data_IF_572394947930
#
_entry.id   IF_572394947930
#
_cell.length_a   1.000
_cell.length_b   1.000
_cell.length_c   1.000
_cell.angle_alpha   90.00
_cell.angle_beta   90.00
_cell.angle_gamma   90.00
#
_symmetry.space_group_name_H-M   'P 1'
#
loop_
_entity.id
_entity.type
_entity.pdbx_description
1 polymer ?
#
# COMPACT_ATOMS: atom_id res chain seq x y z
N UNK A 1 -25.53 -6.59 5.43
CA UNK A 1 -24.34 -8.09 5.06
C UNK A 1 -23.35 -7.46 3.98
N UNK A 2 -21.98 -8.14 4.48
CA UNK A 2 -21.29 -7.54 3.32
C UNK A 2 -21.25 -8.70 2.26
N UNK A 3 -21.29 -7.98 1.01
CA UNK A 3 -21.72 -8.55 -0.43
C UNK A 3 -20.79 -9.13 -1.59
N UNK A 4 -19.72 -7.78 -1.18
CA UNK A 4 -18.51 -8.21 -1.82
C UNK A 4 -17.25 -7.11 -1.48
N UNK A 5 -15.99 -7.95 -1.59
CA UNK A 5 -14.51 -7.28 -0.86
C UNK A 5 -14.36 -7.43 -2.25
N UNK A 6 -13.28 -5.93 -2.67
CA UNK A 6 -12.36 -5.98 -3.82
C UNK A 6 -11.43 -5.04 -3.56
N UNK A 7 -10.03 -5.39 -4.10
CA UNK A 7 -8.91 -5.24 -3.71
C UNK A 7 -8.58 -4.02 -4.59
N UNK A 8 -8.31 -2.46 -4.09
CA UNK A 8 -8.10 -1.49 -5.24
C UNK A 8 -6.54 -1.32 -5.00
N UNK A 9 -5.78 -1.15 -6.04
CA UNK A 9 -3.72 -0.42 -5.94
C UNK A 9 -3.83 0.97 -5.94
N UNK A 10 -3.76 1.75 -5.78
CA UNK A 10 -3.08 3.19 -5.82
C UNK A 10 -1.64 3.33 -6.29
N UNK A 11 -1.24 2.35 -7.08
CA UNK A 11 -0.15 2.49 -7.88
C UNK A 11 0.06 2.91 -8.77
N UNK A 12 -1.56 2.63 -9.74
CA UNK A 12 -1.67 3.52 -10.93
C UNK A 12 -1.86 4.76 -11.08
N UNK A 13 -2.82 5.43 -9.64
CA UNK A 13 -3.25 6.28 -9.90
C UNK A 13 -3.09 7.47 -8.78
N UNK A 14 -1.56 7.24 -7.21
CA UNK A 14 -0.69 7.87 -7.08
C UNK A 14 0.59 7.61 -7.46
N UNK A 15 1.25 6.79 -7.57
CA UNK A 15 2.39 6.80 -7.50
C UNK A 15 2.98 5.76 -6.33
N UNK A 16 1.91 4.84 -5.68
CA UNK A 16 2.30 4.67 -4.17
C UNK A 16 1.83 3.26 -4.07
N UNK A 17 2.29 2.32 -3.92
CA UNK A 17 2.40 0.91 -3.01
C UNK A 17 1.18 0.56 -2.22
N UNK A 18 0.02 1.32 -2.09
CA UNK A 18 -1.06 1.08 -0.96
C UNK A 18 -2.74 0.42 -1.39
N UNK A 19 -2.72 -0.23 -0.87
CA UNK A 19 -4.17 -1.24 -0.97
C UNK A 19 -5.15 -0.53 -0.32
N UNK A 20 -6.30 -0.47 -0.69
CA UNK A 20 -7.92 -0.31 -0.25
C UNK A 20 -8.47 -1.58 -0.56
N UNK A 21 -9.32 -1.60 0.35
CA UNK A 21 -10.62 -2.56 0.46
C UNK A 21 -11.52 -2.20 0.15
N UNK A 22 -12.32 -2.12 -0.92
CA UNK A 22 -13.62 -1.46 -0.92
C UNK A 22 -14.64 -2.80 -0.86
N UNK A 23 -15.68 -2.38 0.67
CA UNK A 23 -16.42 -3.25 1.15
C UNK A 23 -17.85 -3.06 0.55
N UNK A 24 -18.82 -3.73 -0.27
CA UNK A 24 -19.83 -3.67 -0.40
C UNK A 24 -20.42 -4.07 0.58
N UNK A 25 -21.74 -3.28 0.61
CA UNK A 25 -22.73 -3.67 1.98
C UNK A 25 -24.12 -4.04 1.70
N UNK A 26 -24.91 -4.79 1.78
CA UNK A 26 -26.23 -4.70 1.47
C UNK A 26 -26.22 -3.32 2.45
N UNK A 27 -27.76 -2.78 1.09
CA UNK A 27 -28.55 -1.47 1.80
C UNK A 27 -29.89 -1.83 2.49
N UNK A 28 -30.38 -0.63 3.18
CA UNK A 28 -31.66 -0.99 3.95
C UNK A 28 -33.24 -1.68 2.56
N UNK A 29 -32.82 -1.21 1.81
CA UNK A 29 -33.93 -2.14 0.44
C UNK A 29 -33.49 -3.51 0.26
N UNK A 30 -32.17 -4.19 0.48
CA UNK A 30 -31.36 -5.15 0.21
C UNK A 30 -30.86 -4.95 -1.25
N UNK A 31 -30.49 -4.23 -1.38
CA UNK A 31 -29.69 -3.97 -2.89
C UNK A 31 -28.16 -3.61 -2.39
N UNK A 32 -27.38 -3.47 -3.65
CA UNK A 32 -26.01 -3.34 -2.55
C UNK A 32 -25.51 -2.54 -3.01
N UNK A 33 -25.12 -1.10 -1.71
CA UNK A 33 -24.73 -0.01 -1.96
C UNK A 33 -24.05 0.50 -2.94
N UNK A 34 -24.08 2.11 -3.94
CA UNK A 34 -23.26 2.12 -4.05
C UNK A 34 -22.07 2.91 -4.57
N UNK A 35 -21.58 2.96 -3.09
CA UNK A 35 -20.89 4.03 -2.97
C UNK A 35 -19.99 2.76 -1.50
N UNK A 36 -18.81 2.18 -2.12
CA UNK A 36 -18.18 1.01 -1.20
C UNK A 36 -18.11 1.73 0.21
N UNK A 37 -17.61 0.50 1.07
CA UNK A 37 -17.05 1.14 2.68
C UNK A 37 -15.09 1.35 1.91
N UNK A 38 -14.72 1.99 2.28
CA UNK A 38 -13.03 1.98 1.75
C UNK A 38 -12.49 1.81 3.60
N UNK A 39 -11.80 0.39 3.11
CA UNK A 39 -10.32 0.07 4.32
C UNK A 39 -9.25 0.37 3.91
N UNK A 40 -8.56 0.46 4.84
CA UNK A 40 -7.09 0.88 4.08
C UNK A 40 -6.24 -0.38 4.88
N UNK A 41 -5.56 -0.71 4.03
CA UNK A 41 -4.46 -2.01 4.92
C UNK A 41 -3.91 -1.49 6.39
N UNK A 42 -3.87 -0.27 6.31
CA UNK A 42 -3.25 0.03 7.73
C UNK A 42 -4.13 -0.20 8.77
N UNK A 43 -4.96 0.56 8.62
CA UNK A 43 -6.32 -0.13 9.70
C UNK A 43 -6.72 -1.24 10.26
N UNK A 44 -6.72 -2.31 9.10
CA UNK A 44 -6.07 -4.14 8.92
C UNK A 44 -5.13 -4.00 10.07
N UNK A 45 -4.30 -3.95 9.67
CA UNK A 45 -3.05 -3.91 10.83
C UNK A 45 -2.85 -3.72 11.94
N UNK A 46 -3.48 -2.49 12.29
CA UNK A 46 -4.11 -1.82 13.58
C UNK A 46 -5.09 -2.78 14.33
N UNK A 47 -6.09 -2.98 13.91
CA UNK A 47 -6.99 -4.39 14.46
C UNK A 47 -6.59 -5.71 14.66
N UNK A 48 -5.58 -6.09 13.64
CA UNK A 48 -5.29 -7.39 13.68
C UNK A 48 -4.05 -7.69 14.68
N UNK A 49 -3.32 -6.54 14.64
CA UNK A 49 -2.44 -6.48 16.23
C UNK A 49 -3.30 -6.51 17.35
N UNK A 50 -3.90 -6.08 17.99
CA UNK A 50 -4.75 -6.07 18.75
C UNK A 50 -6.12 -7.25 18.81
N UNK A 51 -6.84 -7.56 17.89
CA UNK A 51 -7.70 -8.90 17.91
C UNK A 51 -7.30 -9.81 17.30
N UNK A 52 -6.12 -10.08 16.39
CA UNK A 52 -5.97 -11.24 15.87
C UNK A 52 -4.30 -11.26 16.17
N UNK A 53 -3.33 -11.26 17.09
CA UNK A 53 -1.72 -10.95 16.99
C UNK A 53 -0.89 -12.42 16.33
N UNK A 54 -1.77 -13.17 16.27
CA UNK A 54 -0.56 -14.25 15.22
C UNK A 54 -0.65 -14.15 14.12
N UNK A 55 -2.00 -13.31 13.56
CA UNK A 55 -2.01 -13.49 11.84
C UNK A 55 -1.27 -12.05 11.71
N UNK A 56 -1.36 -11.31 12.83
CA UNK A 56 -0.20 -10.06 12.70
C UNK A 56 0.96 -10.05 12.39
N UNK A 57 1.36 -11.06 13.51
CA UNK A 57 2.59 -11.60 13.43
C UNK A 57 3.28 -12.06 12.23
N UNK A 58 2.63 -12.94 11.45
CA UNK A 58 2.51 -13.49 10.30
C UNK A 58 2.62 -11.93 9.46
N UNK A 59 1.70 -11.04 9.42
CA UNK A 59 1.75 -10.25 8.27
C UNK A 59 3.50 -9.13 8.40
N UNK A 60 3.47 -9.18 9.68
CA UNK A 60 4.76 -8.33 10.13
C UNK A 60 5.82 -8.97 9.18
N UNK A 61 6.14 -10.50 9.59
CA UNK A 61 7.21 -11.29 8.99
C UNK A 61 7.28 -10.99 7.90
N UNK A 62 5.59 -11.41 6.95
CA UNK A 62 5.65 -10.67 5.40
C UNK A 62 6.34 -9.83 4.65
N UNK A 63 5.54 -8.66 6.03
CA UNK A 63 6.29 -7.66 5.30
C UNK A 63 7.80 -6.95 5.32
N UNK A 64 8.69 -7.57 6.71
CA UNK A 64 9.48 -7.25 6.81
C UNK A 64 10.27 -8.21 5.83
N UNK A 65 10.05 -9.32 5.39
CA UNK A 65 11.14 -9.79 4.05
C UNK A 65 11.19 -9.23 3.10
N UNK A 66 9.83 -8.46 2.92
CA UNK A 66 9.70 -7.95 1.48
C UNK A 66 10.91 -6.14 2.00
N UNK A 67 12.10 -6.50 0.81
CA UNK A 67 12.97 -5.00 1.01
C UNK A 67 11.61 -4.29 -0.27
N UNK A 68 12.00 -2.91 0.38
CA UNK A 68 10.95 -1.98 -0.57
C UNK A 68 11.02 -0.70 0.61
N UNK A 69 11.56 0.78 -1.14
CA UNK A 69 11.18 2.15 -0.92
C UNK A 69 9.87 2.53 -0.51
N UNK A 70 9.19 3.30 0.56
CA UNK A 70 8.09 3.79 0.52
C UNK A 70 7.07 2.72 0.76
N UNK A 71 5.63 2.70 0.80
CA UNK A 71 4.42 1.45 1.19
C UNK A 71 4.49 1.05 0.09
N UNK A 72 4.41 -0.78 0.31
CA UNK A 72 4.21 -1.70 -0.06
C UNK A 72 3.55 -2.68 0.14
N UNK A 73 2.12 -2.00 0.54
CA UNK A 73 0.90 -3.31 0.52
C UNK A 73 0.38 -4.02 -0.82
N UNK A 74 0.96 -3.62 -1.73
CA UNK A 74 0.39 -4.71 -2.87
C UNK A 74 1.64 -5.44 -3.21
N UNK A 75 2.68 -5.65 -2.83
CA UNK A 75 3.26 -6.75 -2.46
C UNK A 75 3.84 -7.52 -1.25
N UNK A 76 3.35 -7.24 -0.25
CA UNK A 76 2.69 -7.30 0.81
C UNK A 76 1.80 -8.66 0.64
N UNK A 77 0.37 -8.15 0.26
CA UNK A 77 -0.46 -8.77 -0.37
C UNK A 77 -0.49 -9.77 -1.20
N UNK A 78 0.07 -9.38 -2.17
CA UNK A 78 0.47 -10.39 -3.08
C UNK A 78 1.16 -12.03 -2.69
N UNK A 79 2.25 -11.70 -1.42
CA UNK A 79 2.78 -12.85 -0.92
C UNK A 79 1.42 -13.52 0.15
N UNK A 80 0.84 -12.74 0.87
CA UNK A 80 0.22 -12.98 1.45
C UNK A 80 -1.30 -13.90 0.47
N UNK A 81 -1.85 -13.55 -0.44
CA UNK A 81 -2.72 -14.61 -1.25
C UNK A 81 -1.82 -16.00 -1.70
N UNK A 82 -0.63 -15.92 -2.37
CA UNK A 82 0.14 -16.94 -2.28
C UNK A 82 0.27 -18.09 -1.57
N UNK A 83 0.25 -17.41 -0.32
CA UNK A 83 0.42 -18.53 1.09
C UNK A 83 -0.63 -18.92 1.14
N UNK A 84 -2.09 -18.20 0.64
CA UNK A 84 -3.39 -18.75 1.21
C UNK A 84 -3.38 -17.99 2.12
N UNK A 85 -3.34 -16.75 3.05
CA UNK A 85 -3.74 -15.85 4.19
C UNK A 85 -4.80 -15.66 3.58
N UNK A 86 -5.44 -15.21 4.82
CA UNK A 86 -7.30 -15.27 4.48
C UNK A 86 -7.37 -13.76 4.69
N UNK A 87 -6.88 -12.94 3.93
CA UNK A 87 -6.82 -11.21 3.80
C UNK A 87 -8.33 -11.14 3.87
N UNK A 88 -9.62 -11.35 3.30
CA UNK A 88 -10.88 -11.13 2.98
C UNK A 88 -11.54 -11.47 4.43
N UNK A 89 -10.91 -12.52 5.11
CA UNK A 89 -11.52 -13.03 6.39
C UNK A 89 -12.00 -12.10 7.52
N UNK A 90 -10.23 -11.70 7.31
CA UNK A 90 -9.84 -10.28 8.89
C UNK A 90 -10.41 -9.08 8.31
N UNK A 91 -10.75 -8.58 6.84
CA UNK A 91 -11.62 -7.32 6.43
C UNK A 91 -12.86 -7.74 6.96
N UNK A 92 -13.64 -8.86 6.98
CA UNK A 92 -15.29 -9.26 7.34
C UNK A 92 -15.17 -8.95 8.85
N UNK A 93 -14.37 -9.58 9.68
CA UNK A 93 -13.78 -9.57 10.81
C UNK A 93 -13.86 -8.16 11.41
N UNK A 94 -12.99 -7.13 10.47
CA UNK A 94 -12.59 -5.75 11.30
C UNK A 94 -14.08 -4.71 10.66
N UNK A 95 -14.92 -5.07 9.77
CA UNK A 95 -16.08 -4.30 9.40
C UNK A 95 -17.17 -5.10 10.54
N UNK A 96 -17.38 -6.58 10.92
CA UNK A 96 -18.29 -6.87 12.08
C UNK A 96 -17.75 -6.32 13.51
N UNK A 97 -16.57 -5.86 13.66
CA UNK A 97 -15.92 -4.77 15.27
C UNK A 97 -16.09 -3.61 15.01
N UNK A 98 -17.05 -3.23 13.82
CA UNK A 98 -17.35 -1.67 13.35
C UNK A 98 -18.33 -1.27 14.53
N UNK A 99 -18.91 0.06 14.89
CA UNK A 99 -19.73 0.52 15.48
C UNK A 99 -21.17 0.37 14.79
N UNK A 100 -22.34 -0.26 15.26
CA UNK A 100 -23.21 -0.29 14.18
C UNK A 100 -23.88 0.83 13.63
N UNK A 101 -24.14 1.94 14.22
CA UNK A 101 -24.02 3.27 14.15
C UNK A 101 -23.42 3.72 12.70
N UNK A 102 -21.77 3.33 12.82
CA UNK A 102 -20.89 4.15 11.88
C UNK A 102 -21.23 2.87 9.93
N UNK A 103 -21.68 1.68 10.35
CA UNK A 103 -21.96 1.17 9.36
C UNK A 103 -23.57 1.52 8.65
N UNK A 104 -24.46 1.77 9.71
CA UNK A 104 -25.51 2.29 9.38
C UNK A 104 -25.72 3.83 8.58
N UNK A 105 -24.62 4.43 9.51
CA UNK A 105 -24.84 5.96 8.44
C UNK A 105 -23.95 5.85 6.95
N UNK A 106 -23.18 4.97 7.08
CA UNK A 106 -22.24 4.77 5.64
C UNK A 106 -23.11 4.28 4.58
N UNK A 107 -23.96 3.30 5.52
CA UNK A 107 -25.18 2.57 4.37
C UNK A 107 -26.10 3.79 4.02
N UNK A 108 -26.70 4.78 4.83
CA UNK A 108 -28.19 5.84 4.44
C UNK A 108 -27.23 7.06 3.70
N UNK A 109 -25.87 7.18 4.03
CA UNK A 109 -25.53 8.15 3.04
C UNK A 109 -25.29 7.61 1.74
N UNK A 110 -24.73 6.23 1.27
CA UNK A 110 -24.46 5.51 0.48
C UNK A 110 -25.52 5.61 -0.76
N UNK A 111 -27.31 5.20 -0.18
CA UNK A 111 -27.96 5.35 -0.70
C UNK A 111 -28.98 6.98 -0.64
N UNK A 112 -28.47 7.88 -0.02
CA UNK A 112 -29.05 8.93 -0.72
C UNK A 112 -27.88 10.12 -1.15
N UNK A 113 -26.87 9.24 -1.98
CA UNK A 113 -26.34 9.69 -2.92
C UNK A 113 -27.41 9.88 -4.38
N UNK A 114 -28.35 10.48 -4.73
CA UNK A 114 -28.96 10.52 -6.04
C UNK A 114 -27.15 10.50 -6.87
N UNK A 115 -27.66 9.32 -7.93
CA UNK A 115 -26.62 9.39 -9.17
C UNK A 115 -26.33 10.38 -9.52
N UNK A 116 -24.90 10.95 -9.52
CA UNK A 116 -24.72 12.36 -9.75
C UNK A 116 -25.10 12.74 -11.10
N UNK A 117 -26.20 13.33 -11.35
CA UNK A 117 -26.22 14.14 -12.69
C UNK A 117 -24.75 14.71 -13.31
N UNK A 118 -24.31 14.48 -14.53
CA UNK A 118 -23.30 15.11 -14.92
C UNK A 118 -23.34 16.18 -14.53
N UNK A 119 -21.94 16.67 -13.48
CA UNK A 119 -22.10 18.35 -13.42
C UNK A 119 -22.13 19.10 -12.01
N UNK A 120 -21.01 18.83 -12.33
CA UNK A 120 -20.52 19.48 -10.70
C UNK A 120 -20.63 19.15 -9.08
N UNK A 121 -20.23 18.07 -8.96
CA UNK A 121 -19.50 17.67 -7.38
C UNK A 121 -17.74 17.20 -7.30
N UNK A 122 -17.48 18.01 -7.58
CA UNK A 122 -16.10 17.94 -7.73
C UNK A 122 -16.15 17.63 -6.07
N UNK A 123 -15.68 16.27 -6.05
CA UNK A 123 -15.52 15.96 -4.49
C UNK A 123 -13.75 16.12 -3.65
N UNK A 124 -13.94 17.11 -2.82
CA UNK A 124 -12.65 17.86 -2.45
C UNK A 124 -11.76 16.65 -1.36
N UNK A 125 -12.23 15.43 -1.56
CA UNK A 125 -11.18 14.90 -0.91
C UNK A 125 -10.48 13.81 -2.00
N UNK A 126 -10.48 13.34 -3.08
CA UNK A 126 -9.78 12.67 -3.97
C UNK A 126 -9.45 13.47 -5.06
N UNK A 127 -8.55 14.50 -4.63
CA UNK A 127 -7.79 14.71 -5.84
C UNK A 127 -6.79 14.22 -5.94
N UNK A 128 -6.98 13.39 -7.16
CA UNK A 128 -5.99 11.95 -7.28
C UNK A 128 -4.75 13.35 -7.67
N UNK A 129 -3.61 13.05 -7.36
CA UNK A 129 -2.38 14.24 -7.47
C UNK A 129 -2.45 13.91 -8.93
N UNK A 130 -1.98 15.46 -9.42
CA UNK A 130 -1.98 15.87 -10.94
C UNK A 130 -1.09 14.40 -11.63
N UNK A 131 -1.62 13.78 -12.79
CA UNK A 131 -0.94 12.67 -13.27
C UNK A 131 0.36 12.32 -13.30
N UNK A 132 1.16 13.19 -13.20
CA UNK A 132 2.85 13.83 -13.88
C UNK A 132 3.69 13.96 -12.09
N UNK A 133 2.67 14.11 -10.74
CA UNK A 133 3.29 13.44 -9.81
C UNK A 133 3.16 12.08 -9.51
N UNK A 134 1.75 11.43 -9.57
CA UNK A 134 1.54 10.03 -9.79
C UNK A 134 3.11 9.23 -10.87
N UNK A 135 3.26 9.86 -12.11
CA UNK A 135 4.13 9.42 -12.68
C UNK A 135 5.86 9.56 -12.14
N UNK A 136 5.66 10.42 -11.73
CA UNK A 136 6.73 10.81 -10.80
C UNK A 136 6.96 10.15 -9.50
N UNK A 137 6.12 10.06 -8.59
CA UNK A 137 6.21 9.28 -7.06
C UNK A 137 6.79 7.59 -8.30
N UNK A 138 6.07 6.83 -9.15
CA UNK A 138 6.20 5.68 -10.00
C UNK A 138 7.44 5.15 -10.06
N UNK A 139 8.32 6.64 -10.71
CA UNK A 139 9.87 6.76 -11.61
C UNK A 139 10.43 6.69 -10.46
N UNK A 140 10.08 7.56 -9.29
CA UNK A 140 11.76 7.59 -8.32
C UNK A 140 11.38 5.76 -7.55
N UNK A 141 10.11 5.45 -7.23
CA UNK A 141 10.32 4.01 -6.22
C UNK A 141 11.12 2.95 -7.39
N UNK A 142 10.52 2.74 -8.90
CA UNK A 142 11.31 1.81 -9.84
C UNK A 142 12.62 2.42 -10.08
N UNK A 143 13.43 3.61 -9.67
CA UNK A 143 14.33 4.15 -9.85
C UNK A 143 15.19 3.60 -8.83
N UNK A 144 14.47 3.98 -7.24
CA UNK A 144 15.17 3.30 -6.19
C UNK A 144 15.23 2.00 -6.19
N UNK A 145 14.64 0.95 -6.39
CA UNK A 145 14.60 -0.39 -6.79
C UNK A 145 15.85 -0.97 -7.74
N UNK A 146 15.69 -0.08 -9.05
CA UNK A 146 16.48 -0.98 -9.69
C UNK A 146 18.04 -0.67 -9.15
N UNK A 147 17.81 1.04 -8.69
CA UNK A 147 20.15 0.75 -8.01
C UNK A 147 19.76 0.26 -6.70
N UNK A 148 18.99 -0.19 -6.14
CA UNK A 148 19.30 -0.98 -5.10
C UNK A 148 19.44 -2.26 -5.10
N UNK A 149 18.58 -3.04 -6.48
CA UNK A 149 18.93 -4.25 -6.99
C UNK A 149 20.18 -4.26 -7.68
N UNK A 150 20.36 -3.29 -8.43
CA UNK A 150 21.89 -3.50 -9.18
C UNK A 150 23.25 -3.25 -8.12
N UNK A 151 23.04 -2.67 -7.07
CA UNK A 151 24.34 -2.43 -5.66
C UNK A 151 24.07 -3.69 -5.33
N UNK A 152 23.28 -4.44 -4.99
CA UNK A 152 23.01 -5.81 -4.53
C UNK A 152 23.65 -6.47 -5.07
N UNK A 153 23.41 -6.91 -6.63
CA UNK A 153 23.94 -7.92 -7.38
C UNK A 153 25.65 -7.79 -7.76
N UNK A 154 25.86 -6.47 -7.59
CA UNK A 154 27.43 -6.00 -7.67
C UNK A 154 28.03 -6.24 -6.08
N UNK A 155 27.43 -5.70 -4.88
CA UNK A 155 27.96 -6.22 -3.40
C UNK A 155 28.61 -7.81 -3.47
N UNK A 156 27.15 -8.48 -4.05
CA UNK A 156 27.06 -9.76 -3.35
C UNK A 156 28.39 -10.81 -4.64
N UNK A 157 28.53 -9.97 -5.44
CA UNK A 157 29.28 -10.58 -6.72
C UNK A 157 30.88 -10.58 -6.23
N UNK A 158 30.83 -9.19 -5.16
CA UNK A 158 32.75 -8.48 -4.54
C UNK A 158 32.86 -9.43 -3.52
N UNK A 159 31.68 -9.53 -2.88
CA UNK A 159 31.78 -9.96 -1.18
C UNK A 159 31.40 -11.12 -0.94
N UNK A 160 31.13 -12.10 -1.75
CA UNK A 160 30.62 -13.38 -1.76
C UNK A 160 30.83 -14.34 -0.10
N UNK A 161 32.29 -14.54 0.54
CA UNK A 161 32.15 -15.03 1.72
C UNK A 161 31.47 -14.35 2.83
N UNK A 162 31.12 -13.04 2.76
CA UNK A 162 30.31 -12.55 3.61
C UNK A 162 29.24 -12.84 3.54
N UNK A 163 28.56 -12.73 2.80
CA UNK A 163 26.97 -13.45 2.51
C UNK A 163 26.78 -14.88 2.35
N UNK A 164 28.08 -16.18 2.03
CA UNK A 164 27.65 -17.08 2.35
C UNK A 164 27.86 -17.56 4.14
N UNK A 165 28.28 -16.72 4.91
CA UNK A 165 28.81 -16.94 6.48
C UNK A 165 27.88 -15.91 7.13
N UNK A 166 27.80 -15.05 6.99
CA UNK A 166 26.47 -14.42 7.36
C UNK A 166 25.36 -14.38 8.15
N UNK A 167 24.88 -14.20 9.22
CA UNK A 167 24.18 -14.35 9.87
C UNK A 167 22.67 -13.60 9.76
N UNK A 168 21.56 -13.94 10.58
CA UNK A 168 20.54 -12.77 10.03
C UNK A 168 20.80 -11.63 10.37
N UNK A 169 21.34 -11.18 11.75
CA UNK A 169 22.39 -10.04 12.62
C UNK A 169 22.76 -9.37 11.40
N UNK A 170 24.10 -9.73 10.70
CA UNK A 170 24.85 -9.36 10.05
C UNK A 170 24.32 -8.83 8.59
N UNK A 171 23.17 -9.51 8.01
CA UNK A 171 22.53 -9.19 6.98
C UNK A 171 21.41 -8.26 7.13
N UNK A 172 20.68 -8.37 8.37
CA UNK A 172 20.41 -7.00 8.49
C UNK A 172 20.79 -5.71 8.81
N UNK A 173 22.11 -5.32 9.68
CA UNK A 173 23.06 -4.34 9.66
C UNK A 173 23.24 -3.23 8.26
N UNK A 174 24.06 -4.95 7.25
CA UNK A 174 24.30 -4.31 5.78
C UNK A 174 22.90 -3.87 5.20
N UNK A 175 21.65 -4.62 5.67
CA UNK A 175 20.64 -4.08 4.61
C UNK A 175 19.94 -2.69 5.09
N UNK A 176 20.36 -2.23 6.32
CA UNK A 176 19.85 -0.84 6.99
C UNK A 176 20.78 0.28 6.43
N UNK A 177 22.56 -0.28 6.30
CA UNK A 177 23.29 0.35 5.64
C UNK A 177 23.32 0.80 4.01
N UNK A 178 22.93 -0.40 3.72
CA UNK A 178 22.04 -0.07 2.02
C UNK A 178 20.94 0.80 1.95
N UNK A 179 20.23 0.27 2.66
CA UNK A 179 18.82 1.20 2.19
C UNK A 179 18.88 2.51 2.42
N UNK A 180 19.62 2.68 3.25
CA UNK A 180 19.94 4.60 3.77
C UNK A 180 21.05 4.97 3.09
N UNK A 181 21.91 4.29 2.02
CA UNK A 181 22.54 4.72 1.25
C UNK A 181 22.27 5.24 0.12
N UNK A 182 21.14 4.43 -0.90
CA UNK A 182 20.64 4.35 -1.66
C UNK A 182 19.32 5.48 -1.48
N UNK A 183 18.20 5.65 -0.23
CA UNK A 183 17.78 6.51 -0.49
C UNK A 183 18.31 7.51 -0.32
N UNK A 184 19.49 8.24 0.27
CA UNK A 184 20.17 9.40 0.21
C UNK A 184 20.70 9.58 -1.69
N UNK A 185 20.88 8.59 -2.06
CA UNK A 185 21.45 8.79 -3.68
C UNK A 185 19.75 9.37 -4.16
N UNK A 186 18.89 8.51 -4.37
CA UNK A 186 17.94 8.43 -4.71
C UNK A 186 17.48 10.12 -4.21
N UNK A 187 17.09 10.28 -3.40
CA UNK A 187 16.95 11.72 -2.98
C UNK A 187 17.80 12.80 -3.73
N UNK A 188 19.06 12.57 -3.62
CA UNK A 188 20.31 13.91 -3.99
C UNK A 188 19.98 13.68 -5.79
N UNK A 189 19.56 12.83 -6.86
CA UNK A 189 19.20 12.56 -8.25
C UNK A 189 18.54 13.23 -8.42
N UNK A 190 17.03 12.94 -7.52
CA UNK A 190 15.55 13.62 -7.64
C UNK A 190 15.63 14.99 -7.56
N UNK A 191 16.46 15.26 -6.63
CA UNK A 191 16.76 16.90 -6.90
C UNK A 191 17.39 17.96 -7.59
N UNK A 192 18.72 16.66 -8.13
CA UNK A 192 19.43 17.01 -9.51
C UNK A 192 18.40 17.23 -10.68
N UNK A 193 17.65 16.27 -10.63
CA UNK A 193 16.97 15.64 -12.11
C UNK A 193 15.86 17.23 -11.88
N UNK A 194 15.11 17.49 -11.16
CA UNK A 194 14.37 18.17 -10.90
C UNK A 194 14.64 19.99 -11.67
N UNK A 195 15.99 20.09 -10.80
CA UNK A 195 16.59 21.53 -10.98
C UNK A 195 17.23 21.59 -12.49
N UNK A 196 17.53 20.37 -12.85
CA UNK A 196 18.18 20.44 -14.48
C UNK A 196 16.87 20.56 -15.64
N UNK A 197 15.52 20.46 -14.89
CA UNK A 197 14.87 20.02 -15.86
C UNK A 197 13.97 21.46 -15.46
N UNK A 198 13.97 22.33 -15.05
CA UNK A 198 13.50 23.29 -14.57
C UNK A 198 14.07 24.53 -15.19
N UNK A 199 15.49 24.62 -15.36
CA UNK A 199 16.34 25.98 -15.44
C UNK A 199 16.92 25.38 -17.54
N UNK A 200 15.88 24.68 -17.92
CA UNK A 200 16.06 24.42 -19.03
C UNK A 200 14.07 25.16 -19.59
N UNK A 201 13.18 25.30 -18.89
CA UNK A 201 11.74 25.83 -18.90
C UNK A 201 12.11 27.52 -19.02
#
# INVERSE_FOLDING_TARGET
>A
MITRIEEVSDLQDLGIDLIRFYVFLQGTDGSEVTMPLIIYMWDLKKYMSTHEPQAFAYLVKVSESIRYYGAKDGKVLKVLHEDGFPVHSFVEKYVRNMPADKILNHIKWSQSIDEPHTGDVQEKSDILPHPELASNNFRRTIFAETIDEAVQKEVRKLYPDFFNNADAHAISKYDNILINAVNKLIMQMDDFFFRESEAKK
#
